data_IF_868289530987
#
_entry.id   IF_868289530987
#
_cell.length_a   1.000
_cell.length_b   1.000
_cell.length_c   1.000
_cell.angle_alpha   90.00
_cell.angle_beta   90.00
_cell.angle_gamma   90.00
#
_symmetry.space_group_name_H-M   'P 1'
#
loop_
_entity.id
_entity.type
_entity.pdbx_description
1 polymer ?
#
# COMPACT_ATOMS: atom_id res chain seq x y z
N UNK A 1 -120.16 -143.45 -67.45
CA UNK A 1 -120.30 -144.11 -68.60
C UNK A 1 -119.06 -143.46 -69.58
N UNK A 2 -118.79 -144.16 -70.32
CA UNK A 2 -117.88 -145.45 -70.12
C UNK A 2 -116.30 -145.39 -70.90
N UNK A 3 -115.51 -146.28 -71.20
CA UNK A 3 -115.70 -147.57 -71.31
C UNK A 3 -114.39 -148.52 -70.34
N UNK A 4 -114.16 -149.59 -70.52
CA UNK A 4 -113.12 -150.27 -70.20
C UNK A 4 -112.61 -151.16 -71.31
N UNK A 5 -111.02 -151.36 -71.18
CA UNK A 5 -110.28 -151.91 -72.31
C UNK A 5 -109.87 -153.33 -71.02
N UNK A 6 -110.15 -154.30 -71.16
CA UNK A 6 -109.01 -155.42 -70.88
C UNK A 6 -107.74 -155.58 -70.62
N UNK A 7 -107.26 -156.51 -69.81
CA UNK A 7 -106.23 -157.49 -69.31
C UNK A 7 -106.56 -158.76 -69.98
N UNK A 8 -105.93 -158.76 -71.80
CA UNK A 8 -105.71 -160.18 -71.62
C UNK A 8 -104.29 -160.62 -71.35
N UNK A 9 -104.59 -162.03 -70.38
CA UNK A 9 -103.78 -162.61 -69.54
C UNK A 9 -102.84 -163.87 -70.74
N UNK A 10 -101.84 -163.28 -71.55
CA UNK A 10 -100.97 -164.84 -72.35
C UNK A 10 -100.48 -165.22 -71.15
N UNK A 11 -100.68 -166.11 -70.80
CA UNK A 11 -99.33 -167.29 -69.98
C UNK A 11 -98.28 -167.38 -70.53
N UNK A 12 -97.52 -166.89 -70.99
CA UNK A 12 -96.82 -167.40 -72.18
C UNK A 12 -95.31 -168.11 -71.20
N UNK A 13 -95.48 -169.19 -71.16
CA UNK A 13 -94.22 -170.36 -71.01
C UNK A 13 -92.61 -169.59 -71.36
N UNK A 14 -92.72 -168.81 -71.06
CA UNK A 14 -91.09 -168.19 -71.68
C UNK A 14 -89.43 -169.68 -71.62
N UNK A 15 -89.07 -169.76 -72.25
CA UNK A 15 -88.20 -171.24 -71.81
C UNK A 15 -87.24 -170.74 -71.06
N UNK A 16 -86.72 -171.34 -69.64
CA UNK A 16 -86.14 -170.70 -68.42
C UNK A 16 -84.60 -170.50 -69.92
N UNK A 17 -83.94 -170.79 -70.62
CA UNK A 17 -82.64 -170.44 -71.17
C UNK A 17 -82.77 -168.69 -71.41
N UNK A 18 -84.44 -168.42 -72.20
CA UNK A 18 -84.38 -167.09 -72.57
C UNK A 18 -84.35 -165.73 -71.59
N UNK A 19 -85.46 -166.71 -70.37
CA UNK A 19 -85.00 -165.49 -68.99
C UNK A 19 -83.78 -166.01 -68.25
N UNK A 20 -83.28 -166.50 -68.41
CA UNK A 20 -81.40 -166.35 -67.80
C UNK A 20 -80.84 -165.83 -69.13
N UNK A 21 -80.62 -165.62 -70.19
CA UNK A 21 -80.44 -164.96 -71.16
C UNK A 21 -80.76 -163.11 -70.87
N UNK A 22 -82.13 -163.00 -70.65
CA UNK A 22 -82.10 -161.51 -70.54
C UNK A 22 -81.72 -160.93 -69.15
N UNK A 23 -81.87 -161.97 -68.60
CA UNK A 23 -81.28 -161.51 -66.74
C UNK A 23 -79.76 -161.69 -66.80
N UNK A 24 -78.75 -162.12 -67.46
CA UNK A 24 -77.65 -162.55 -67.98
C UNK A 24 -77.36 -161.19 -68.52
N UNK A 25 -78.10 -160.35 -69.57
CA UNK A 25 -77.89 -159.29 -70.41
C UNK A 25 -78.15 -157.88 -69.45
N UNK A 26 -79.28 -158.11 -68.44
CA UNK A 26 -79.37 -156.95 -67.50
C UNK A 26 -78.03 -157.07 -66.22
N UNK A 27 -78.02 -157.97 -65.89
CA UNK A 27 -76.30 -157.89 -65.25
C UNK A 27 -75.21 -157.29 -65.63
N UNK A 28 -75.00 -158.14 -67.45
CA UNK A 28 -73.52 -157.03 -67.87
C UNK A 28 -73.97 -155.88 -68.16
N UNK A 29 -75.70 -155.16 -68.17
CA UNK A 29 -75.63 -153.58 -68.53
C UNK A 29 -75.55 -152.92 -67.26
N UNK A 30 -75.84 -153.82 -65.74
CA UNK A 30 -75.30 -153.32 -64.57
C UNK A 30 -73.99 -153.16 -64.47
N UNK A 31 -73.01 -154.03 -64.99
CA UNK A 31 -71.74 -154.45 -64.36
C UNK A 31 -70.98 -152.96 -65.82
N UNK A 32 -71.47 -152.88 -67.07
CA UNK A 32 -71.16 -151.68 -67.96
C UNK A 32 -71.41 -150.55 -66.67
N UNK A 33 -72.84 -150.32 -66.38
CA UNK A 33 -73.35 -149.38 -65.77
C UNK A 33 -72.42 -148.85 -64.42
N UNK A 34 -71.84 -149.77 -63.88
CA UNK A 34 -71.21 -149.81 -62.84
C UNK A 34 -69.98 -149.37 -63.09
N UNK A 35 -69.32 -150.05 -64.17
CA UNK A 35 -68.10 -149.60 -64.50
C UNK A 35 -68.10 -148.03 -65.27
N UNK A 36 -69.36 -147.74 -65.37
CA UNK A 36 -69.05 -146.17 -65.78
C UNK A 36 -69.63 -144.95 -64.57
N UNK A 37 -69.87 -145.63 -63.79
CA UNK A 37 -70.58 -144.70 -62.56
C UNK A 37 -69.33 -144.87 -61.75
N UNK A 38 -68.03 -145.87 -61.78
CA UNK A 38 -66.41 -145.66 -60.98
C UNK A 38 -65.71 -144.63 -61.55
N UNK A 39 -66.12 -144.93 -63.24
CA UNK A 39 -65.29 -144.15 -64.23
C UNK A 39 -65.68 -142.70 -63.71
N UNK A 40 -67.10 -142.34 -63.77
CA UNK A 40 -67.56 -141.20 -64.04
C UNK A 40 -67.10 -140.48 -62.09
N UNK A 41 -67.47 -140.98 -61.45
CA UNK A 41 -66.62 -140.99 -59.66
C UNK A 41 -64.98 -140.43 -59.95
N UNK A 42 -64.14 -141.31 -60.99
CA UNK A 42 -62.97 -141.53 -60.54
C UNK A 42 -62.56 -139.98 -61.61
N UNK A 43 -63.15 -139.35 -62.69
CA UNK A 43 -63.09 -138.25 -63.39
C UNK A 43 -63.03 -137.07 -62.11
N UNK A 44 -64.54 -137.27 -61.64
CA UNK A 44 -65.13 -136.17 -60.48
C UNK A 44 -63.97 -135.46 -59.35
N UNK A 45 -62.91 -137.11 -59.25
CA UNK A 45 -62.50 -137.23 -57.95
C UNK A 45 -60.93 -136.59 -58.36
N UNK A 46 -60.51 -136.80 -60.03
CA UNK A 46 -59.22 -136.27 -60.13
C UNK A 46 -59.83 -135.03 -60.73
N UNK A 47 -60.69 -134.45 -61.18
CA UNK A 47 -60.74 -133.11 -61.50
C UNK A 47 -61.07 -132.19 -60.02
N UNK A 48 -60.71 -132.49 -59.12
CA UNK A 48 -61.44 -132.00 -57.74
C UNK A 48 -60.15 -132.32 -56.89
N UNK A 49 -59.11 -133.67 -57.23
CA UNK A 49 -57.47 -133.04 -56.98
C UNK A 49 -56.81 -132.22 -58.09
N UNK A 50 -57.31 -131.99 -59.00
CA UNK A 50 -56.26 -131.30 -59.59
C UNK A 50 -57.03 -129.92 -59.43
N UNK A 51 -58.45 -129.58 -59.31
CA UNK A 51 -58.49 -128.26 -58.40
C UNK A 51 -58.00 -127.96 -57.45
N UNK A 52 -57.97 -128.89 -56.21
CA UNK A 52 -57.09 -128.77 -54.72
C UNK A 52 -55.26 -128.90 -54.86
N UNK A 53 -54.94 -129.36 -56.29
CA UNK A 53 -53.40 -128.89 -56.33
C UNK A 53 -53.32 -127.04 -56.96
N UNK A 54 -54.04 -127.21 -58.47
CA UNK A 54 -54.02 -125.83 -58.95
C UNK A 54 -54.57 -124.93 -57.66
N UNK A 55 -54.68 -124.95 -56.91
CA UNK A 55 -55.24 -123.67 -55.99
C UNK A 55 -54.22 -123.83 -54.92
N UNK A 56 -53.79 -125.03 -54.54
CA UNK A 56 -52.52 -124.74 -53.56
C UNK A 56 -50.97 -124.08 -54.13
N UNK A 57 -51.03 -124.23 -55.54
CA UNK A 57 -49.73 -124.32 -56.20
C UNK A 57 -50.14 -122.78 -56.14
N UNK A 58 -50.96 -122.10 -56.70
CA UNK A 58 -51.92 -120.31 -56.78
C UNK A 58 -51.40 -119.90 -55.51
N UNK A 59 -52.00 -120.90 -54.48
CA UNK A 59 -51.82 -120.18 -52.95
C UNK A 59 -50.36 -119.82 -52.42
N UNK A 60 -49.57 -120.72 -52.55
CA UNK A 60 -48.22 -120.91 -52.40
C UNK A 60 -47.26 -119.66 -53.58
N UNK A 61 -47.32 -119.92 -55.04
CA UNK A 61 -46.92 -118.74 -55.60
C UNK A 61 -47.17 -117.74 -55.30
N UNK A 62 -48.78 -117.11 -54.50
CA UNK A 62 -48.83 -115.90 -54.13
C UNK A 62 -48.23 -115.78 -53.08
N UNK A 63 -48.16 -116.34 -52.18
CA UNK A 63 -47.24 -116.70 -50.64
C UNK A 63 -45.93 -116.41 -50.75
N UNK A 64 -45.42 -116.82 -51.79
CA UNK A 64 -43.95 -116.93 -52.42
C UNK A 64 -43.46 -115.12 -53.06
N UNK A 65 -44.27 -114.82 -53.54
CA UNK A 65 -44.12 -113.91 -54.04
C UNK A 65 -44.73 -112.45 -53.45
N UNK A 66 -45.50 -112.45 -52.29
CA UNK A 66 -46.17 -111.68 -51.31
C UNK A 66 -44.35 -111.60 -50.37
N UNK A 67 -43.97 -112.78 -50.02
CA UNK A 67 -42.32 -113.04 -49.39
C UNK A 67 -41.27 -112.23 -49.90
N UNK A 68 -41.10 -112.57 -51.39
CA UNK A 68 -40.43 -112.37 -51.96
C UNK A 68 -39.89 -110.46 -52.39
N UNK A 69 -41.43 -109.84 -51.97
CA UNK A 69 -41.95 -108.87 -52.41
C UNK A 69 -41.73 -107.66 -50.81
N UNK A 70 -41.75 -108.36 -49.86
CA UNK A 70 -41.55 -108.02 -48.69
C UNK A 70 -40.17 -108.16 -48.39
N UNK A 71 -39.37 -109.01 -48.54
CA UNK A 71 -37.90 -109.54 -48.71
C UNK A 71 -37.59 -108.31 -49.43
N UNK A 72 -37.76 -107.77 -50.34
CA UNK A 72 -37.19 -106.78 -51.18
C UNK A 72 -37.34 -105.63 -50.72
N UNK A 73 -38.51 -105.03 -50.46
CA UNK A 73 -38.59 -103.54 -49.48
C UNK A 73 -37.79 -104.05 -48.41
N UNK A 74 -37.11 -105.12 -47.67
CA UNK A 74 -36.96 -104.96 -46.64
C UNK A 74 -35.61 -104.62 -46.80
N UNK A 75 -34.93 -105.42 -48.09
CA UNK A 75 -33.63 -105.16 -48.70
C UNK A 75 -33.36 -103.32 -49.31
N UNK A 76 -34.45 -102.93 -49.84
CA UNK A 76 -34.39 -101.42 -50.11
C UNK A 76 -34.36 -100.48 -48.91
N UNK A 77 -35.04 -100.83 -47.52
CA UNK A 77 -34.95 -100.17 -46.61
C UNK A 77 -34.06 -99.98 -45.65
N UNK A 78 -33.53 -101.47 -45.48
CA UNK A 78 -31.75 -101.60 -45.37
C UNK A 78 -30.63 -100.76 -46.12
N UNK A 79 -30.72 -100.55 -47.00
CA UNK A 79 -29.87 -99.62 -48.24
C UNK A 79 -29.74 -98.56 -48.10
N UNK A 80 -31.45 -98.14 -47.73
CA UNK A 80 -31.43 -96.53 -47.68
C UNK A 80 -31.14 -96.27 -46.26
N UNK A 81 -31.21 -96.91 -45.36
CA UNK A 81 -30.79 -96.33 -43.60
C UNK A 81 -29.55 -96.51 -43.70
N UNK A 82 -28.37 -97.52 -44.39
CA UNK A 82 -27.34 -97.31 -44.87
C UNK A 82 -26.48 -96.42 -45.77
N UNK A 83 -27.77 -95.80 -46.09
CA UNK A 83 -27.11 -94.92 -47.25
C UNK A 83 -27.45 -93.45 -46.48
N UNK A 84 -28.12 -93.75 -45.58
CA UNK A 84 -28.63 -92.56 -44.91
C UNK A 84 -27.74 -92.15 -43.56
N UNK A 85 -26.93 -93.61 -43.28
CA UNK A 85 -25.81 -92.96 -42.23
C UNK A 85 -24.73 -93.16 -42.72
N UNK A 86 -24.23 -93.39 -43.69
CA UNK A 86 -22.97 -92.76 -44.03
C UNK A 86 -23.55 -91.32 -44.85
N UNK A 87 -24.58 -90.89 -45.13
CA UNK A 87 -24.54 -89.20 -45.53
C UNK A 87 -24.76 -88.41 -43.97
N UNK A 88 -25.42 -88.84 -42.68
CA UNK A 88 -24.58 -88.90 -41.38
C UNK A 88 -23.49 -88.01 -41.04
N UNK A 89 -22.42 -89.56 -41.17
CA UNK A 89 -21.24 -89.43 -40.96
C UNK A 89 -20.36 -88.27 -41.74
N UNK A 90 -20.92 -88.12 -43.03
CA UNK A 90 -20.14 -87.39 -43.55
C UNK A 90 -20.36 -86.06 -43.41
N UNK A 91 -21.88 -85.64 -43.03
CA UNK A 91 -22.30 -84.12 -42.29
C UNK A 91 -21.82 -84.11 -41.22
N UNK A 92 -21.29 -84.64 -40.62
CA UNK A 92 -20.89 -84.95 -38.76
C UNK A 92 -19.26 -84.09 -38.91
N UNK A 93 -18.77 -84.90 -39.93
CA UNK A 93 -17.65 -84.38 -40.19
C UNK A 93 -17.00 -83.48 -41.18
N UNK A 94 -18.30 -83.20 -41.72
CA UNK A 94 -18.02 -81.93 -42.50
C UNK A 94 -18.36 -80.72 -41.24
N UNK A 95 -19.51 -80.66 -40.82
CA UNK A 95 -19.71 -79.56 -40.04
C UNK A 95 -18.12 -79.86 -38.20
N UNK A 96 -17.23 -80.99 -38.41
CA UNK A 96 -15.99 -81.38 -37.39
C UNK A 96 -15.57 -80.17 -37.89
N UNK A 97 -14.94 -80.36 -39.62
CA UNK A 97 -13.80 -79.18 -40.09
C UNK A 97 -14.98 -78.33 -40.21
N UNK A 98 -15.37 -77.57 -40.50
CA UNK A 98 -16.33 -76.50 -40.25
C UNK A 98 -15.86 -75.42 -38.56
N UNK A 99 -16.47 -76.52 -38.08
CA UNK A 99 -16.29 -75.67 -36.30
C UNK A 99 -14.69 -75.78 -35.88
N UNK A 100 -13.78 -76.36 -36.74
CA UNK A 100 -12.53 -76.49 -36.56
C UNK A 100 -11.56 -75.25 -37.04
N UNK A 101 -12.24 -75.11 -38.34
CA UNK A 101 -11.71 -73.86 -38.76
C UNK A 101 -11.94 -72.54 -38.81
N UNK A 102 -13.69 -72.68 -37.62
CA UNK A 102 -14.24 -71.03 -37.33
C UNK A 102 -13.13 -71.40 -35.75
N UNK A 103 -12.77 -72.01 -35.02
CA UNK A 103 -12.01 -71.87 -33.79
C UNK A 103 -10.39 -71.69 -34.22
N UNK A 104 -9.68 -71.37 -34.82
CA UNK A 104 -8.86 -71.63 -35.60
C UNK A 104 -8.65 -69.78 -36.17
N UNK A 105 -9.91 -69.55 -36.67
CA UNK A 105 -10.04 -68.11 -37.40
C UNK A 105 -10.32 -67.37 -36.26
N UNK A 106 -11.07 -67.61 -35.11
CA UNK A 106 -11.43 -66.79 -34.13
C UNK A 106 -9.95 -67.13 -32.96
N UNK A 107 -9.58 -67.74 -32.83
CA UNK A 107 -7.90 -67.78 -32.31
C UNK A 107 -7.14 -67.09 -33.04
N UNK A 108 -7.18 -66.83 -34.29
CA UNK A 108 -6.58 -65.99 -35.12
C UNK A 108 -6.40 -64.68 -34.67
N UNK A 109 -7.82 -64.04 -34.87
CA UNK A 109 -8.22 -62.71 -34.57
C UNK A 109 -7.93 -62.61 -33.39
N UNK A 110 -8.07 -63.47 -32.46
CA UNK A 110 -7.44 -63.02 -30.91
C UNK A 110 -5.96 -62.86 -30.78
N UNK A 111 -5.44 -63.36 -31.36
CA UNK A 111 -4.02 -63.45 -31.62
C UNK A 111 -3.61 -61.90 -32.32
N UNK A 112 -4.02 -62.01 -33.43
CA UNK A 112 -3.96 -60.47 -34.24
C UNK A 112 -4.32 -59.37 -33.35
N UNK A 113 -5.69 -58.96 -32.62
CA UNK A 113 -5.85 -58.47 -31.74
C UNK A 113 -5.23 -57.87 -30.46
N UNK A 114 -4.50 -59.31 -29.99
CA UNK A 114 -3.44 -58.59 -28.77
C UNK A 114 -2.26 -58.44 -29.32
N UNK A 115 -1.68 -58.84 -30.08
CA UNK A 115 -0.40 -58.11 -30.82
C UNK A 115 -0.62 -56.91 -31.33
N UNK A 116 -1.94 -56.47 -31.45
CA UNK A 116 -2.22 -55.00 -32.22
C UNK A 116 -2.15 -53.84 -30.99
N UNK A 117 -2.93 -54.65 -29.86
CA UNK A 117 -3.28 -54.39 -28.58
C UNK A 117 -1.91 -53.53 -27.71
N UNK A 118 -1.05 -54.58 -27.68
CA UNK A 118 0.41 -54.35 -27.35
C UNK A 118 1.46 -53.26 -28.26
N UNK A 119 0.91 -53.35 -29.59
CA UNK A 119 1.91 -52.31 -30.29
C UNK A 119 1.46 -51.13 -29.60
N UNK A 120 0.01 -50.95 -29.77
CA UNK A 120 -0.37 -49.72 -29.88
C UNK A 120 -0.19 -49.56 -28.28
N UNK A 121 -0.08 -50.27 -27.09
CA UNK A 121 -0.03 -50.08 -25.80
C UNK A 121 1.81 -49.30 -25.84
N UNK A 122 2.38 -50.26 -26.69
CA UNK A 122 4.14 -50.06 -26.12
C UNK A 122 4.41 -48.56 -27.27
N UNK A 123 3.74 -47.98 -28.09
CA UNK A 123 3.67 -46.84 -29.13
C UNK A 123 3.07 -46.07 -27.96
N UNK A 124 1.64 -45.84 -27.38
CA UNK A 124 0.88 -44.91 -26.37
C UNK A 124 2.27 -44.83 -25.30
N UNK A 125 2.66 -45.85 -24.98
CA UNK A 125 3.94 -45.62 -23.42
C UNK A 125 5.28 -44.81 -24.00
N UNK A 126 5.42 -44.89 -24.87
CA UNK A 126 6.78 -44.35 -25.77
C UNK A 126 6.16 -42.66 -25.75
N UNK A 127 4.72 -42.75 -26.61
CA UNK A 127 4.73 -40.82 -26.79
C UNK A 127 4.39 -40.52 -25.67
N UNK A 128 4.45 -41.64 -24.51
CA UNK A 128 3.93 -40.54 -22.92
C UNK A 128 4.94 -40.28 -22.42
N UNK A 129 6.62 -40.79 -22.43
CA UNK A 129 7.68 -41.06 -21.87
C UNK A 129 8.12 -39.75 -22.51
N UNK A 130 7.94 -39.46 -24.17
CA UNK A 130 8.80 -38.62 -24.62
C UNK A 130 7.92 -37.31 -24.52
N UNK A 131 7.03 -37.17 -24.10
CA UNK A 131 6.29 -35.80 -23.20
C UNK A 131 6.79 -35.47 -22.12
N UNK A 132 7.00 -36.61 -21.13
CA UNK A 132 7.45 -36.33 -20.12
C UNK A 132 8.87 -35.70 -20.05
N UNK A 133 9.84 -36.36 -20.88
CA UNK A 133 11.24 -36.13 -21.27
C UNK A 133 10.91 -34.07 -21.83
N UNK A 134 10.07 -34.41 -22.76
CA UNK A 134 10.06 -32.58 -23.19
C UNK A 134 9.08 -31.89 -21.82
N UNK A 135 8.86 -32.21 -20.94
CA UNK A 135 8.11 -30.80 -20.14
C UNK A 135 9.17 -31.11 -18.82
N UNK A 136 9.95 -32.23 -18.99
CA UNK A 136 11.00 -31.65 -18.03
C UNK A 136 12.03 -30.81 -17.95
N UNK A 137 12.71 -31.36 -20.03
CA UNK A 137 13.63 -30.00 -20.04
C UNK A 137 12.80 -28.93 -20.12
N UNK A 138 11.55 -28.36 -20.65
CA UNK A 138 11.30 -27.08 -20.65
C UNK A 138 10.85 -26.77 -18.78
N UNK A 139 10.48 -27.19 -18.11
CA UNK A 139 10.31 -27.17 -16.45
C UNK A 139 12.19 -27.17 -15.89
N UNK A 140 12.98 -27.12 -16.41
CA UNK A 140 14.32 -27.14 -16.24
C UNK A 140 14.91 -25.89 -16.96
N UNK A 141 14.60 -25.48 -18.46
CA UNK A 141 14.82 -24.27 -18.74
C UNK A 141 13.56 -23.03 -18.23
N UNK A 142 12.73 -23.40 -17.86
CA UNK A 142 12.18 -22.02 -17.10
C UNK A 142 13.12 -22.11 -15.61
N UNK A 143 13.33 -23.12 -14.66
CA UNK A 143 13.58 -22.88 -13.70
C UNK A 143 15.56 -22.26 -13.57
N UNK A 144 15.98 -22.24 -14.85
CA UNK A 144 17.15 -21.67 -15.02
C UNK A 144 17.32 -20.45 -15.37
N UNK A 145 16.06 -19.74 -16.33
CA UNK A 145 15.67 -18.48 -16.65
C UNK A 145 15.51 -17.91 -15.51
N UNK A 146 14.50 -18.80 -14.58
CA UNK A 146 13.58 -18.18 -12.81
C UNK A 146 15.43 -17.46 -12.10
N UNK A 147 16.19 -18.55 -12.21
CA UNK A 147 17.50 -18.10 -11.30
C UNK A 147 18.08 -17.29 -12.44
N UNK A 148 18.47 -16.91 -13.36
CA UNK A 148 19.21 -16.27 -14.35
C UNK A 148 18.59 -14.83 -14.09
N UNK A 149 17.42 -14.52 -14.08
CA UNK A 149 16.15 -13.50 -13.86
C UNK A 149 17.02 -12.78 -12.41
N UNK A 150 16.49 -13.90 -10.99
CA UNK A 150 16.94 -13.42 -9.77
C UNK A 150 18.62 -13.47 -9.44
N UNK A 151 19.22 -13.91 -10.66
CA UNK A 151 20.81 -13.74 -10.14
C UNK A 151 21.13 -12.02 -10.32
N UNK A 152 20.53 -11.53 -11.53
CA UNK A 152 20.01 -10.24 -12.80
C UNK A 152 19.76 -9.38 -11.80
N UNK A 153 18.33 -9.68 -10.95
CA UNK A 153 17.81 -8.26 -10.23
C UNK A 153 18.04 -8.17 -8.68
N UNK A 154 19.04 -9.16 -7.93
CA UNK A 154 20.44 -9.52 -6.69
C UNK A 154 21.04 -8.32 -7.46
N UNK A 155 21.91 -8.74 -8.53
CA UNK A 155 22.86 -7.79 -8.64
C UNK A 155 22.88 -6.35 -9.06
N UNK A 156 21.63 -5.71 -9.75
CA UNK A 156 21.25 -4.50 -10.10
C UNK A 156 20.12 -3.73 -8.98
N UNK A 157 19.92 -4.64 -7.95
CA UNK A 157 19.47 -3.86 -6.14
C UNK A 157 20.80 -3.39 -5.72
N UNK A 158 21.88 -4.85 -5.33
CA UNK A 158 23.18 -4.08 -5.06
C UNK A 158 24.14 -3.20 -5.64
N UNK A 159 23.65 -2.65 -6.95
CA UNK A 159 24.52 -1.68 -7.51
C UNK A 159 23.39 -0.81 -7.61
N UNK A 160 22.33 -0.48 -7.62
CA UNK A 160 21.35 0.96 -7.00
C UNK A 160 21.69 1.00 -5.58
N UNK A 161 21.60 0.20 -4.63
CA UNK A 161 21.97 0.59 -3.17
C UNK A 161 23.16 1.31 -3.37
N UNK A 162 24.21 0.88 -4.20
CA UNK A 162 25.62 1.40 -3.61
C UNK A 162 25.71 2.72 -4.26
N UNK A 163 24.90 2.90 -5.55
CA UNK A 163 24.73 4.17 -6.06
C UNK A 163 24.08 4.97 -5.04
N UNK A 164 22.63 4.59 -4.47
CA UNK A 164 21.93 5.21 -3.64
C UNK A 164 23.13 5.59 -2.03
N UNK A 165 23.61 5.47 -1.99
CA UNK A 165 24.89 5.58 -0.65
C UNK A 165 25.82 6.54 -0.81
N UNK A 166 26.38 6.33 -2.11
CA UNK A 166 27.65 7.03 -2.78
C UNK A 166 26.78 8.89 -2.65
N UNK A 167 25.61 8.34 -3.06
CA UNK A 167 25.06 10.09 -3.74
C UNK A 167 24.45 10.30 -2.43
N UNK A 168 23.90 9.77 -0.98
CA UNK A 168 23.60 9.98 0.41
C UNK A 168 25.24 10.83 1.01
N UNK A 169 26.34 9.86 0.40
CA UNK A 169 27.74 10.25 1.02
C UNK A 169 28.21 11.98 0.67
N UNK A 170 27.45 12.15 -0.74
CA UNK A 170 27.88 13.00 -1.53
C UNK A 170 27.25 14.23 -0.45
N UNK A 171 25.71 13.82 -0.90
CA UNK A 171 24.60 14.76 0.02
C UNK A 171 25.46 15.49 1.57
N UNK A 172 25.94 14.32 2.06
CA UNK A 172 26.43 14.43 3.54
C UNK A 172 27.49 15.79 3.65
N UNK A 173 28.80 15.36 2.42
CA UNK A 173 29.94 16.10 2.95
C UNK A 173 29.75 17.38 1.67
N UNK A 174 28.46 17.32 1.03
CA UNK A 174 28.15 18.91 0.50
C UNK A 174 27.18 19.60 1.93
N UNK A 175 26.66 19.04 2.18
CA UNK A 175 26.01 19.44 3.60
C UNK A 175 26.71 20.02 4.57
N UNK A 176 28.17 19.01 5.15
CA UNK A 176 28.79 19.93 6.39
C UNK A 176 29.76 20.63 5.38
N UNK A 177 30.28 20.69 3.94
CA UNK A 177 30.93 21.58 3.51
C UNK A 177 30.33 23.00 3.68
N UNK A 178 28.87 23.22 3.63
CA UNK A 178 27.74 24.00 3.28
C UNK A 178 28.11 24.76 5.52
N UNK A 179 27.39 23.88 6.13
CA UNK A 179 27.68 24.10 7.27
C UNK A 179 29.17 25.00 7.90
N UNK A 180 30.19 24.10 7.20
CA UNK A 180 31.82 25.08 7.61
C UNK A 180 31.80 25.74 7.17
N UNK A 181 31.24 26.55 5.95
CA UNK A 181 30.95 27.78 5.42
C UNK A 181 30.47 29.07 5.96
N UNK A 182 28.98 28.35 6.67
CA UNK A 182 28.45 29.12 7.55
C UNK A 182 29.09 29.60 8.70
N UNK A 183 29.60 28.68 9.49
CA UNK A 183 30.24 28.65 10.55
C UNK A 183 31.62 30.00 10.26
N UNK A 184 32.17 29.60 9.20
CA UNK A 184 33.54 30.86 8.90
C UNK A 184 32.80 31.84 8.35
N UNK A 185 31.91 32.60 8.28
CA UNK A 185 31.25 33.43 7.47
C UNK A 185 30.65 34.24 9.25
N UNK A 186 29.66 33.20 10.22
CA UNK A 186 29.52 33.86 11.49
C UNK A 186 30.82 34.26 12.40
N UNK A 187 31.93 33.18 11.98
CA UNK A 187 33.04 33.55 12.95
C UNK A 187 34.17 34.67 12.22
N UNK A 188 33.92 35.10 11.37
CA UNK A 188 34.09 36.29 10.57
C UNK A 188 33.42 37.66 11.39
N UNK A 189 32.07 37.45 11.40
CA UNK A 189 31.28 38.51 11.27
C UNK A 189 31.46 39.00 13.25
N UNK A 190 31.37 37.51 13.51
CA UNK A 190 31.90 37.88 15.02
C UNK A 190 33.01 38.35 15.45
N UNK A 191 34.16 38.37 14.98
CA UNK A 191 35.57 39.27 14.68
C UNK A 191 35.16 40.71 14.29
N UNK A 192 34.51 40.95 13.29
CA UNK A 192 33.86 41.82 13.27
C UNK A 192 33.23 42.82 14.08
N UNK A 193 32.34 42.66 14.64
CA UNK A 193 31.35 42.81 15.30
C UNK A 193 32.75 42.97 16.82
N UNK A 194 33.31 42.53 16.81
CA UNK A 194 34.08 42.65 17.94
C UNK A 194 35.39 43.85 17.86
N UNK A 195 36.16 43.96 16.77
CA UNK A 195 36.76 44.69 16.65
C UNK A 195 36.01 46.22 16.47
N UNK A 196 35.16 46.13 15.91
CA UNK A 196 34.16 47.36 16.06
C UNK A 196 33.44 47.85 17.16
N UNK A 197 33.21 47.16 17.86
CA UNK A 197 32.65 47.52 19.14
C UNK A 197 34.25 47.75 20.05
N UNK A 198 35.35 47.39 20.02
CA UNK A 198 36.44 47.84 20.66
C UNK A 198 37.07 49.28 20.21
N UNK A 199 36.49 49.57 18.68
CA UNK A 199 36.80 50.76 18.29
C UNK A 199 35.73 52.09 18.32
N UNK A 200 35.01 51.60 18.82
CA UNK A 200 33.58 52.37 19.45
C UNK A 200 33.86 52.62 21.54
N UNK A 201 34.70 51.35 22.15
CA UNK A 201 35.27 52.09 23.11
C UNK A 201 36.32 52.77 23.06
N UNK A 202 37.42 52.78 22.18
CA UNK A 202 38.07 53.77 22.24
C UNK A 202 37.84 55.21 21.55
N UNK A 203 36.70 55.34 20.81
CA UNK A 203 36.38 56.66 20.53
C UNK A 203 35.88 57.39 21.54
N UNK A 204 34.98 56.18 22.59
CA UNK A 204 34.51 56.98 23.96
C UNK A 204 35.72 57.03 24.59
N UNK A 205 36.89 56.49 24.91
CA UNK A 205 37.65 56.96 26.02
C UNK A 205 38.62 58.27 25.33
N UNK A 206 38.43 58.12 23.96
CA UNK A 206 38.94 59.89 23.42
C UNK A 206 37.87 60.98 23.94
N UNK A 207 36.49 60.51 23.71
CA UNK A 207 35.62 61.88 24.21
C UNK A 207 35.75 62.13 25.49
N UNK A 208 35.28 60.41 26.44
CA UNK A 208 36.14 61.44 27.71
C UNK A 208 37.16 61.73 28.11
N UNK A 209 38.01 61.92 27.96
CA UNK A 209 39.25 62.19 27.87
C UNK A 209 39.05 63.92 27.11
N UNK A 210 38.28 64.17 26.30
CA UNK A 210 38.31 65.77 25.99
C UNK A 210 36.93 66.36 26.84
N UNK A 211 36.51 65.80 27.14
CA UNK A 211 35.31 65.86 28.20
C UNK A 211 35.91 66.53 29.34
N UNK A 212 37.15 65.48 30.11
CA UNK A 212 38.04 65.92 31.14
C UNK A 212 38.93 67.39 30.90
N UNK A 213 39.51 67.22 30.06
CA UNK A 213 40.10 68.46 29.34
C UNK A 213 39.56 69.51 29.53
N UNK A 214 38.61 69.62 28.68
CA UNK A 214 37.29 71.00 29.05
C UNK A 214 36.89 71.27 30.21
N UNK A 215 37.08 70.40 31.14
CA UNK A 215 36.59 70.71 32.48
C UNK A 215 37.77 70.86 33.25
N UNK A 216 38.94 70.80 33.18
CA UNK A 216 39.74 71.00 33.52
C UNK A 216 40.52 72.85 32.96
N UNK A 217 39.95 72.91 31.72
CA UNK A 217 40.03 74.25 31.33
C UNK A 217 39.52 75.32 31.65
N UNK A 218 37.35 75.02 32.06
CA UNK A 218 36.59 76.09 33.21
C UNK A 218 36.91 76.07 33.99
N UNK A 219 37.76 74.97 34.92
CA UNK A 219 38.63 75.38 36.38
C UNK A 219 39.64 76.45 35.83
N UNK A 220 40.37 76.13 35.01
CA UNK A 220 41.89 77.53 34.46
C UNK A 220 40.75 78.29 34.31
N UNK A 221 39.91 79.06 33.07
CA UNK A 221 39.38 79.71 33.25
C UNK A 221 38.57 79.86 34.83
N UNK A 222 38.20 80.11 35.19
CA UNK A 222 37.29 79.89 36.90
C UNK A 222 38.77 80.57 37.58
N UNK A 223 39.62 79.76 37.90
CA UNK A 223 41.01 80.09 38.85
C UNK A 223 41.22 81.42 37.87
N UNK A 224 41.80 82.07 36.92
CA UNK A 224 41.90 83.03 36.00
C UNK A 224 40.84 84.09 36.82
N UNK A 225 39.77 83.93 36.44
CA UNK A 225 38.68 84.99 36.90
C UNK A 225 38.74 85.22 38.46
N UNK A 226 39.23 84.31 38.83
CA UNK A 226 39.26 84.32 40.45
C UNK A 226 40.45 85.67 41.12
N UNK A 227 41.38 84.95 40.40
CA UNK A 227 42.96 85.43 40.29
C UNK A 227 42.98 86.83 39.66
N UNK A 228 41.88 86.95 38.93
CA UNK A 228 41.75 89.07 38.42
C UNK A 228 41.03 89.40 39.44
N UNK A 229 39.81 88.99 39.97
CA UNK A 229 39.00 89.42 41.11
C UNK A 229 40.18 89.74 41.89
N UNK A 230 40.51 88.91 42.36
CA UNK A 230 41.62 89.11 43.84
C UNK A 230 42.58 90.57 43.62
N UNK A 231 43.63 90.66 42.26
CA UNK A 231 44.35 91.25 42.00
C UNK A 231 43.57 92.61 42.04
N UNK A 232 42.21 92.53 41.23
CA UNK A 232 41.29 93.91 41.17
C UNK A 232 41.10 94.54 42.62
N UNK A 233 40.93 93.57 43.72
CA UNK A 233 39.97 93.63 45.19
C UNK A 233 41.68 94.45 45.71
N UNK A 234 43.24 93.43 45.94
CA UNK A 234 43.95 94.25 46.22
C UNK A 234 44.20 95.36 45.63
N UNK A 235 44.65 95.43 44.41
CA UNK A 235 44.37 97.07 43.65
C UNK A 235 43.54 98.18 44.32
N UNK A 236 42.54 97.84 44.65
CA UNK A 236 41.31 98.86 45.49
C UNK A 236 41.66 99.05 46.90
N UNK A 237 42.37 97.85 47.17
CA UNK A 237 42.65 97.72 48.79
C UNK A 237 44.18 98.50 49.03
N UNK A 238 44.91 98.44 48.40
CA UNK A 238 46.30 99.36 47.82
C UNK A 238 45.69 101.00 47.79
N UNK A 239 45.31 100.84 46.89
CA UNK A 239 44.40 102.74 46.61
C UNK A 239 43.53 102.76 48.00
N UNK A 240 42.89 102.15 48.85
CA UNK A 240 42.37 102.85 50.32
C UNK A 240 43.84 103.18 51.09
N UNK A 241 44.24 102.31 51.00
CA UNK A 241 45.21 102.64 52.07
C UNK A 241 46.59 103.59 52.00
N UNK A 242 46.96 103.97 50.92
CA UNK A 242 47.20 105.15 50.15
C UNK A 242 46.99 106.29 50.14
N UNK A 243 45.76 106.20 50.04
CA UNK A 243 44.77 107.19 50.53
C UNK A 243 43.88 107.39 51.78
N UNK A 244 44.42 106.54 52.78
CA UNK A 244 44.71 106.65 54.22
C UNK A 244 46.44 107.04 54.34
N UNK A 245 47.09 106.82 53.55
CA UNK A 245 48.48 107.31 54.47
C UNK A 245 48.30 109.00 53.67
N UNK A 246 48.08 109.38 52.70
CA UNK A 246 47.75 110.56 52.41
C UNK A 246 47.21 111.48 53.48
N UNK A 247 45.81 110.93 54.03
CA UNK A 247 45.17 111.58 55.02
C UNK A 247 45.91 111.70 56.23
N UNK A 248 47.16 110.69 56.67
CA UNK A 248 47.67 110.62 57.63
C UNK A 248 49.33 111.68 57.43
N UNK A 249 49.61 112.00 56.44
CA UNK A 249 50.81 112.45 56.31
C UNK A 249 50.01 114.04 56.06
N UNK A 250 48.58 114.77 56.11
CA UNK A 250 48.32 115.36 56.00
C UNK A 250 47.21 116.41 57.51
N UNK A 251 47.26 115.12 58.24
CA UNK A 251 47.02 115.49 59.72
C UNK A 251 48.32 115.67 60.50
N UNK A 252 49.08 114.73 59.96
CA UNK A 252 50.21 115.46 60.93
C UNK A 252 50.84 116.92 60.30
N UNK A 253 51.10 117.06 58.95
CA UNK A 253 51.15 118.60 58.71
C UNK A 253 49.94 119.29 59.95
N UNK A 254 48.95 119.32 59.71
CA UNK A 254 48.04 120.32 60.59
C UNK A 254 48.73 119.96 62.01
N UNK A 255 48.82 118.77 62.56
CA UNK A 255 49.49 119.00 63.81
C UNK A 255 50.78 119.81 64.09
N UNK A 256 52.32 119.83 63.17
CA UNK A 256 52.77 120.57 63.16
C UNK A 256 52.59 121.99 62.83
N UNK A 257 51.30 122.31 62.59
CA UNK A 257 50.77 123.65 62.13
C UNK A 257 49.74 124.01 63.24
N UNK A 258 49.83 123.23 64.17
CA UNK A 258 49.16 123.13 65.19
C UNK A 258 49.95 123.32 66.58
N UNK A 259 51.10 122.82 66.27
CA UNK A 259 52.46 122.88 67.44
C UNK A 259 52.80 124.28 67.33
N UNK A 260 53.44 125.05 65.94
CA UNK A 260 53.86 126.12 65.94
C UNK A 260 53.20 127.42 66.12
N UNK A 261 51.52 127.29 66.32
CA UNK A 261 50.74 128.05 66.91
C UNK A 261 50.58 127.78 68.53
N UNK A 262 50.93 126.76 68.67
CA UNK A 262 51.10 126.93 69.84
C UNK A 262 52.36 127.57 70.80
N UNK A 263 53.49 127.18 70.15
CA UNK A 263 54.72 128.15 70.24
C UNK A 263 54.51 129.82 70.01
N UNK A 264 53.54 129.88 68.92
CA UNK A 264 53.56 131.44 68.91
C UNK A 264 52.88 131.92 70.29
N UNK A 265 51.74 131.59 70.56
CA UNK A 265 50.90 131.81 71.65
C UNK A 265 51.58 131.87 72.81
N UNK A 266 52.40 130.62 73.45
CA UNK A 266 53.18 130.80 74.52
C UNK A 266 54.35 131.66 74.22
N UNK A 267 54.85 132.19 73.21
CA UNK A 267 55.60 133.03 73.06
C UNK A 267 54.67 134.52 73.29
N UNK A 268 53.86 134.71 72.77
CA UNK A 268 52.56 135.77 73.27
C UNK A 268 52.69 136.19 74.33
N UNK A 269 52.36 134.86 75.37
CA UNK A 269 51.84 134.39 76.87
C UNK A 269 52.93 135.39 77.60
N UNK A 270 54.22 135.06 77.15
CA UNK A 270 55.55 135.16 78.27
C UNK A 270 55.61 136.32 77.62
N UNK A 271 55.46 137.29 76.76
CA UNK A 271 55.66 138.83 76.40
C UNK A 271 54.20 139.34 77.08
N UNK A 272 53.54 138.90 77.53
CA UNK A 272 52.13 139.69 77.94
C UNK A 272 52.36 139.61 79.37
N UNK A 273 53.04 138.41 79.93
CA UNK A 273 53.30 138.47 81.46
C UNK A 273 54.16 139.36 81.66
N UNK A 274 55.51 139.77 80.76
CA UNK A 274 56.62 140.89 81.52
C UNK A 274 55.84 142.16 80.85
N UNK A 275 54.54 142.07 80.67
CA UNK A 275 54.20 143.52 80.32
C UNK A 275 53.50 143.66 81.38
N UNK A 276 52.56 143.01 82.18
CA UNK A 276 52.09 143.21 83.42
C UNK A 276 52.84 143.29 84.23
N UNK A 277 54.29 142.62 84.41
CA UNK A 277 55.04 142.42 85.60
C UNK A 277 55.73 144.33 85.77
N UNK A 278 55.66 144.85 84.26
CA UNK A 278 56.36 146.11 84.01
C UNK A 278 55.15 147.01 84.34
N UNK A 279 53.84 146.63 83.97
CA UNK A 279 52.61 147.39 84.79
C UNK A 279 52.30 147.31 86.26
N UNK A 280 52.59 146.57 86.68
CA UNK A 280 52.17 146.27 88.09
C UNK A 280 53.81 146.59 89.02
N UNK A 281 54.93 146.94 88.61
CA UNK A 281 56.17 147.86 89.08
C UNK A 281 55.80 149.34 88.67
N UNK A 282 54.75 149.80 87.76
CA UNK A 282 54.00 151.08 87.37
C UNK A 282 53.56 151.44 88.59
N UNK A 283 52.45 150.73 88.52
CA UNK A 283 50.93 150.90 89.54
C UNK A 283 51.35 150.94 91.19
N UNK A 284 52.43 150.52 91.22
CA UNK A 284 52.80 150.32 92.88
C UNK A 284 53.69 151.34 93.25
N UNK A 285 53.90 152.15 91.98
CA UNK A 285 54.73 153.48 92.46
C UNK A 285 53.42 154.62 92.43
N UNK A 286 52.88 154.55 91.30
CA UNK A 286 51.74 155.31 90.98
C UNK A 286 50.80 155.48 92.32
N UNK A 287 50.33 154.28 93.00
CA UNK A 287 49.98 154.16 94.03
C UNK A 287 50.30 154.54 95.59
N UNK A 288 51.16 153.92 95.72
CA UNK A 288 52.07 154.49 96.68
C UNK A 288 52.13 156.11 96.88
N UNK A 289 52.85 157.05 95.78
CA UNK A 289 52.45 158.64 95.66
C UNK A 289 51.05 158.82 95.76
N UNK A 290 49.93 158.22 95.41
CA UNK A 290 48.53 158.62 95.60
C UNK A 290 48.07 158.45 96.85
N UNK A 291 48.35 157.59 97.46
CA UNK A 291 48.19 157.30 98.84
C UNK A 291 48.84 158.30 99.91
N UNK A 292 50.23 158.48 99.89
CA UNK A 292 50.27 159.64 101.12
C UNK A 292 49.66 161.35 100.31
N UNK A 293 49.02 161.25 99.18
CA UNK A 293 48.17 162.90 99.27
C UNK A 293 46.63 162.29 98.70
N UNK A 294 45.86 161.10 98.35
CA UNK A 294 44.68 160.49 98.55
C UNK A 294 44.10 160.05 100.27
N UNK A 295 44.53 160.86 101.44
CA UNK A 295 44.27 160.70 102.62
C UNK A 295 42.98 162.19 102.45
N UNK A 296 42.98 162.76 101.38
CA UNK A 296 42.16 164.05 101.02
C UNK A 296 40.96 163.28 99.78
N UNK A 297 40.33 162.67 100.16
CA UNK A 297 38.58 162.58 99.81
C UNK A 297 38.58 161.76 98.06
N UNK A 298 37.12 160.99 97.49
CA UNK A 298 37.14 159.99 96.73
C UNK A 298 35.78 160.02 96.22
N UNK A 299 35.63 159.49 94.95
CA UNK A 299 34.19 159.40 94.31
C UNK A 299 34.17 157.46 93.31
N UNK A 300 33.39 158.13 92.34
CA UNK A 300 32.56 156.41 91.51
C UNK A 300 32.80 156.37 90.08
N UNK A 301 32.22 155.06 89.68
CA UNK A 301 31.58 154.43 88.33
C UNK A 301 31.66 153.09 87.82
N UNK A 302 30.87 152.33 86.04
CA UNK A 302 30.69 150.96 85.81
C UNK A 302 30.15 150.90 84.19
N UNK A 303 29.92 149.41 83.76
CA UNK A 303 30.39 148.84 82.76
C UNK A 303 29.09 147.74 81.77
N UNK A 304 29.45 146.91 80.78
CA UNK A 304 28.57 145.53 79.93
C UNK A 304 29.12 144.60 78.55
N UNK A 305 28.02 143.48 78.03
CA UNK A 305 29.07 142.23 77.21
C UNK A 305 27.57 141.48 76.36
N UNK A 306 28.23 140.61 75.06
CA UNK A 306 27.38 139.50 73.97
C UNK A 306 27.74 138.44 72.96
N UNK A 307 27.24 137.66 72.30
CA UNK A 307 27.34 136.34 71.20
C UNK A 307 26.82 135.72 69.95
N UNK A 308 27.08 134.23 69.79
CA UNK A 308 27.00 133.78 67.90
C UNK A 308 26.40 131.93 67.58
N UNK A 309 26.07 131.61 66.30
CA UNK A 309 25.75 130.13 66.00
C UNK A 309 26.07 130.11 64.51
N UNK A 310 25.62 128.38 63.65
CA UNK A 310 25.65 127.38 62.82
C UNK A 310 24.83 125.87 62.45
N UNK A 311 25.09 125.40 61.42
CA UNK A 311 25.09 124.35 59.86
C UNK A 311 24.31 122.91 59.35
N UNK A 312 24.76 122.54 58.47
CA UNK A 312 24.06 121.17 57.72
C UNK A 312 24.79 119.85 56.58
N UNK A 313 24.60 118.85 55.47
CA UNK A 313 23.36 118.29 54.38
C UNK A 313 23.72 116.89 53.84
N UNK A 314 22.79 115.92 52.80
CA UNK A 314 22.96 114.32 52.31
C UNK A 314 22.89 114.59 50.59
N UNK A 315 22.66 112.80 49.77
CA UNK A 315 22.30 111.85 49.53
C UNK A 315 22.18 111.26 47.65
N UNK A 316 22.06 109.97 46.69
CA UNK A 316 21.54 108.84 46.49
C UNK A 316 21.72 108.10 45.63
N UNK A 317 21.08 107.06 44.21
CA UNK A 317 21.08 105.23 44.15
C UNK A 317 20.52 104.87 42.73
N UNK A 318 20.67 103.50 42.32
CA UNK A 318 20.47 101.80 42.05
C UNK A 318 19.65 101.34 40.06
N UNK A 319 19.66 100.27 39.35
CA UNK A 319 20.05 98.59 39.29
C UNK A 319 19.66 97.74 37.54
N UNK A 320 19.18 97.04 36.80
CA UNK A 320 19.06 95.54 36.73
C UNK A 320 18.87 94.79 35.29
N UNK A 321 18.65 93.86 34.35
CA UNK A 321 18.07 92.17 34.15
C UNK A 321 18.39 91.10 32.68
N UNK A 322 17.43 90.45 32.04
CA UNK A 322 16.94 88.84 31.78
C UNK A 322 17.41 88.21 30.34
N UNK A 323 16.73 86.99 29.07
CA UNK A 323 16.32 85.81 29.11
C UNK A 323 16.48 84.90 27.61
N UNK A 324 15.96 83.36 26.96
CA UNK A 324 15.56 82.26 27.06
C UNK A 324 15.49 81.16 25.18
N UNK A 325 15.32 80.84 24.78
CA UNK A 325 14.29 78.89 24.73
C UNK A 325 14.54 78.08 23.21
N UNK A 326 14.54 77.08 22.41
CA UNK A 326 13.61 75.69 22.19
C UNK A 326 13.77 74.70 21.09
N UNK A 327 13.63 73.49 20.04
CA UNK A 327 12.30 72.88 19.84
C UNK A 327 12.92 71.40 18.68
N UNK A 328 12.66 70.41 18.17
CA UNK A 328 11.08 69.26 17.61
C UNK A 328 11.48 68.23 16.66
N UNK A 329 11.25 66.96 16.06
CA UNK A 329 10.30 65.98 15.49
C UNK A 329 10.19 64.70 14.38
N UNK A 330 9.52 63.48 14.15
CA UNK A 330 9.05 62.61 12.77
C UNK A 330 8.96 61.16 12.89
N UNK A 331 8.50 60.29 11.79
CA UNK A 331 7.91 58.90 11.53
C UNK A 331 7.92 57.70 10.47
N UNK A 332 7.58 56.78 10.05
CA UNK A 332 7.01 55.68 9.46
C UNK A 332 7.10 54.27 8.17
N UNK A 333 5.91 52.87 8.37
CA UNK A 333 6.03 51.93 7.38
C UNK A 333 6.26 50.70 7.94
N UNK A 334 6.45 49.49 7.14
CA UNK A 334 5.81 48.03 6.47
C UNK A 334 4.93 46.91 6.62
N UNK A 335 5.01 45.82 5.54
CA UNK A 335 4.21 44.16 5.28
C UNK A 335 4.69 43.27 4.32
N UNK A 336 5.08 42.07 4.25
CA UNK A 336 5.37 41.22 3.49
C UNK A 336 4.72 39.59 3.11
N UNK A 337 4.68 39.21 2.28
CA UNK A 337 4.43 37.79 1.64
C UNK A 337 4.73 36.53 1.10
N UNK A 338 4.52 35.16 0.58
CA UNK A 338 5.29 34.27 0.45
C UNK A 338 5.05 33.27 -0.52
N UNK A 339 5.67 32.87 -1.67
CA UNK A 339 5.56 31.61 -2.46
C UNK A 339 5.36 30.44 -2.36
N UNK A 340 4.72 29.65 -3.33
CA UNK A 340 4.60 27.87 -3.10
C UNK A 340 4.75 27.52 -4.65
N UNK A 341 5.18 26.35 -4.58
CA UNK A 341 5.41 25.80 -6.06
C UNK A 341 4.24 24.83 -6.48
N UNK A 342 3.28 25.29 -7.45
CA UNK A 342 2.43 24.65 -7.49
C UNK A 342 2.33 23.59 -8.54
N UNK A 343 3.77 23.72 -9.33
CA UNK A 343 3.42 22.85 -10.55
C UNK A 343 3.72 21.13 -10.08
N UNK A 344 4.23 20.86 -9.07
CA UNK A 344 4.92 19.31 -8.78
C UNK A 344 3.53 18.68 -8.39
N UNK A 345 2.68 19.31 -7.17
CA UNK A 345 1.68 18.85 -7.07
C UNK A 345 0.51 18.60 -7.40
N UNK A 346 0.32 19.10 -8.67
CA UNK A 346 -0.58 19.18 -9.69
C UNK A 346 -0.53 17.62 -10.60
N UNK A 347 1.13 17.53 -10.87
CA UNK A 347 1.63 16.22 -11.61
C UNK A 347 1.47 14.48 -10.81
N UNK A 348 1.76 15.21 -9.63
CA UNK A 348 1.27 13.49 -8.61
C UNK A 348 0.10 13.60 -8.81
N UNK A 349 -1.19 14.30 -8.56
CA UNK A 349 -2.69 14.16 -8.47
C UNK A 349 -2.82 13.62 -9.35
N UNK A 350 -2.71 14.05 -10.62
CA UNK A 350 -3.12 13.24 -12.18
C UNK A 350 -2.76 11.74 -11.88
N UNK A 351 -1.35 11.46 -11.66
CA UNK A 351 -0.73 9.86 -11.78
C UNK A 351 -1.56 9.29 -10.79
N UNK A 352 -2.21 9.50 -9.82
CA UNK A 352 -2.43 8.85 -8.51
C UNK A 352 -4.25 8.85 -9.00
N UNK A 353 -4.74 9.67 -9.93
CA UNK A 353 -6.16 9.41 -10.83
C UNK A 353 -6.34 8.35 -11.84
N UNK A 354 -5.28 8.54 -12.64
CA UNK A 354 -5.06 7.24 -13.60
C UNK A 354 -5.11 5.66 -12.78
N UNK A 355 -4.49 5.88 -12.03
CA UNK A 355 -3.69 4.60 -11.16
C UNK A 355 -4.87 4.01 -10.47
N UNK A 356 -6.03 4.96 -10.31
CA UNK A 356 -7.10 4.95 -9.82
C UNK A 356 -8.72 4.15 -10.85
N UNK A 357 -8.23 4.82 -11.86
CA UNK A 357 -9.37 3.92 -13.00
C UNK A 357 -8.99 2.41 -13.84
N UNK A 358 -7.59 2.30 -13.80
CA UNK A 358 -7.00 1.45 -13.63
C UNK A 358 -7.01 0.28 -12.61
N UNK A 359 -7.47 0.48 -11.83
CA UNK A 359 -8.01 -0.15 -10.30
C UNK A 359 -9.36 -0.75 -10.81
N UNK A 360 -9.91 0.62 -11.15
CA UNK A 360 -11.50 0.36 -11.27
C UNK A 360 -12.09 -0.80 -12.05
N UNK A 361 -10.84 -0.63 -13.46
CA UNK A 361 -11.45 -1.72 -14.68
C UNK A 361 -11.10 -2.96 -14.27
N UNK A 362 -9.95 -3.37 -13.63
CA UNK A 362 -9.21 -4.70 -13.21
C UNK A 362 -10.30 -4.95 -11.96
N UNK A 363 -10.67 -4.06 -11.45
CA UNK A 363 -11.78 -5.02 -10.56
C UNK A 363 -12.87 -5.07 -11.16
N UNK A 364 -13.34 -4.35 -12.06
CA UNK A 364 -15.03 -4.80 -13.42
C UNK A 364 -14.56 -5.72 -13.42
N UNK A 365 -13.27 -6.39 -14.58
CA UNK A 365 -13.17 -7.50 -15.22
C UNK A 365 -12.89 -8.94 -14.00
N UNK A 366 -12.25 -8.51 -12.95
CA UNK A 366 -12.27 -9.58 -11.66
C UNK A 366 -13.37 -10.36 -10.98
N UNK A 367 -14.40 -8.95 -11.38
CA UNK A 367 -16.21 -9.31 -10.71
C UNK A 367 -16.88 -10.24 -12.10
N UNK A 368 -16.52 -9.80 -13.79
CA UNK A 368 -17.14 -10.28 -14.36
C UNK A 368 -16.55 -11.76 -14.65
N UNK A 369 -15.23 -11.82 -14.61
CA UNK A 369 -14.78 -13.47 -14.17
C UNK A 369 -15.00 -14.27 -13.41
N UNK A 370 -15.66 -14.22 -11.96
CA UNK A 370 -16.42 -14.38 -10.93
C UNK A 370 -17.66 -14.41 -11.40
N UNK A 371 -18.45 -13.79 -11.90
CA UNK A 371 -20.05 -14.12 -11.93
C UNK A 371 -20.00 -15.50 -13.33
N UNK A 372 -19.12 -15.52 -14.02
CA UNK A 372 -18.76 -16.34 -15.58
C UNK A 372 -18.27 -17.36 -14.60
N UNK A 373 -17.45 -17.55 -13.55
CA UNK A 373 -17.14 -18.73 -12.54
C UNK A 373 -18.26 -19.33 -12.12
N UNK A 374 -19.34 -18.30 -11.12
CA UNK A 374 -20.48 -18.95 -10.88
C UNK A 374 -21.63 -19.70 -11.34
N UNK A 375 -21.60 -19.19 -12.79
CA UNK A 375 -22.39 -19.61 -13.87
C UNK A 375 -21.75 -20.59 -14.63
N UNK A 376 -20.83 -20.99 -14.44
CA UNK A 376 -19.86 -22.72 -14.79
C UNK A 376 -20.10 -23.67 -13.67
N UNK A 377 -20.14 -22.99 -12.73
CA UNK A 377 -20.02 -24.29 -11.53
C UNK A 377 -21.65 -24.28 -11.11
N UNK A 378 -22.45 -23.72 -11.75
CA UNK A 378 -23.60 -23.74 -11.63
C UNK A 378 -23.91 -24.98 -12.62
N UNK A 379 -23.50 -24.83 -13.72
CA UNK A 379 -23.81 -25.67 -14.90
C UNK A 379 -23.22 -26.91 -14.82
N UNK A 380 -21.93 -26.75 -14.42
CA UNK A 380 -21.26 -28.19 -13.71
C UNK A 380 -21.85 -29.04 -12.77
N UNK A 381 -22.88 -28.43 -11.98
CA UNK A 381 -23.57 -28.67 -10.65
C UNK A 381 -25.02 -29.55 -11.50
N UNK A 382 -25.73 -29.02 -12.41
CA UNK A 382 -26.82 -29.71 -13.40
C UNK A 382 -26.38 -30.58 -14.42
N UNK A 383 -25.01 -30.94 -14.34
CA UNK A 383 -24.85 -32.03 -15.62
C UNK A 383 -24.37 -33.41 -14.86
N UNK A 384 -23.96 -32.52 -13.44
CA UNK A 384 -23.50 -33.83 -12.44
C UNK A 384 -24.63 -34.14 -11.82
N UNK A 385 -25.63 -33.45 -11.44
CA UNK A 385 -27.20 -33.94 -11.12
C UNK A 385 -27.62 -34.40 -12.33
N UNK A 386 -27.92 -34.56 -13.48
CA UNK A 386 -28.27 -35.04 -14.79
C UNK A 386 -27.60 -36.68 -15.00
N UNK A 387 -26.37 -35.99 -14.88
CA UNK A 387 -25.52 -37.97 -14.84
C UNK A 387 -25.73 -38.89 -14.06
N UNK A 388 -25.83 -38.33 -12.73
CA UNK A 388 -26.28 -39.17 -11.62
C UNK A 388 -27.89 -39.50 -11.93
N UNK A 389 -28.83 -38.72 -12.59
CA UNK A 389 -29.98 -39.15 -12.31
C UNK A 389 -30.09 -40.54 -13.72
N UNK A 390 -29.43 -39.84 -14.37
CA UNK A 390 -28.99 -41.13 -15.71
C UNK A 390 -28.54 -42.48 -14.87
N UNK A 391 -27.47 -42.05 -14.32
CA UNK A 391 -26.73 -43.64 -13.84
C UNK A 391 -27.63 -44.05 -12.76
N UNK A 392 -28.28 -43.78 -12.04
CA UNK A 392 -29.80 -44.70 -10.85
C UNK A 392 -30.96 -44.97 -12.13
N UNK A 393 -31.29 -44.50 -13.31
CA UNK A 393 -31.82 -45.02 -13.64
C UNK A 393 -31.24 -45.96 -14.70
N UNK A 394 -30.19 -46.40 -15.34
CA UNK A 394 -29.69 -47.38 -16.26
C UNK A 394 -29.34 -48.41 -15.09
N UNK A 395 -28.82 -48.29 -14.08
CA UNK A 395 -28.45 -49.14 -12.55
C UNK A 395 -30.13 -49.51 -12.33
N UNK A 396 -31.21 -48.67 -12.22
CA UNK A 396 -33.09 -49.41 -11.96
C UNK A 396 -32.96 -50.37 -13.64
N UNK A 397 -32.47 -50.22 -14.84
CA UNK A 397 -32.93 -50.54 -16.04
C UNK A 397 -32.09 -51.80 -16.32
N UNK A 398 -30.96 -52.13 -16.07
CA UNK A 398 -29.89 -53.08 -15.97
C UNK A 398 -30.15 -53.92 -14.25
N UNK A 399 -30.79 -53.83 -13.15
CA UNK A 399 -30.95 -54.23 -12.56
C UNK A 399 -32.14 -55.24 -11.95
N UNK A 400 -33.28 -55.40 -13.51
CA UNK A 400 -35.00 -55.81 -13.14
C UNK A 400 -34.47 -57.33 -14.38
N UNK A 401 -33.54 -57.21 -14.36
CA UNK A 401 -33.65 -58.73 -15.59
C UNK A 401 -32.61 -60.00 -14.62
N UNK A 402 -33.02 -60.29 -13.43
CA UNK A 402 -32.38 -60.89 -12.64
C UNK A 402 -33.52 -61.56 -11.83
#
# INVERSE_FOLDING_TARGET
MPPAPTQEREETYIPVALARAQLSKVVADMHAMKAEQVQKLNEILEHYRTIEKNTQERHEARVRALKDRAETKLKESREKFAQLEKAGVVREELHAKEKQTLVEELEKQRLEHLIAHESWRREFECALQVHEDEFAREQQVALDEIARVSRVAAFTGELTQQQLRNELQMCGEDALGQAMRVDEQLQSARSDMATQHQSFLERESQLRRHFAVNLEVERFINSLIDNVVDSKQQIAEAKRAENLQVKLRDLEAKAKAAGSREEILEHRLKAARQRFDFLEAQAVRETVELLVHAVAVTIEGTSSKAPPATSDAPTQTEEELQEAADITEEDGSEIPSLPLDKSKYESEVEVARERHIELIRSKAALHEAKVKLEELTKAKKTVKAAVKTWLTAFQVWTGTDN
#
